data_IF_776893358280
#
_entry.id   IF_776893358280
#
_cell.length_a   1.000
_cell.length_b   1.000
_cell.length_c   1.000
_cell.angle_alpha   90.00
_cell.angle_beta   90.00
_cell.angle_gamma   90.00
#
_symmetry.space_group_name_H-M   'P 1'
#
loop_
_entity.id
_entity.type
_entity.pdbx_description
1 polymer ?
#
# COMPACT_ATOMS: atom_id res chain seq x y z
N UNK A 1 -4.17 26.96 1.22
CA UNK A 1 -3.41 26.46 1.09
C UNK A 1 -2.85 26.06 2.89
N UNK A 2 -2.09 27.22 3.55
CA UNK A 2 -1.55 27.44 5.12
C UNK A 2 -2.60 26.54 5.99
N UNK A 3 -3.92 27.38 5.73
CA UNK A 3 -4.93 26.88 6.66
C UNK A 3 -5.27 25.29 6.80
N UNK A 4 -5.00 24.85 5.39
CA UNK A 4 -4.90 23.93 4.84
C UNK A 4 -4.30 22.54 5.74
N UNK A 5 -3.03 22.92 5.57
CA UNK A 5 -1.47 22.35 6.12
C UNK A 5 -1.85 22.27 7.83
N UNK A 6 -2.40 23.49 8.55
CA UNK A 6 -3.05 23.62 9.87
C UNK A 6 -3.76 22.32 10.14
N UNK A 7 -4.77 22.41 9.53
CA UNK A 7 -5.69 21.29 9.73
C UNK A 7 -5.22 19.71 9.96
N UNK A 8 -4.45 19.70 8.93
CA UNK A 8 -4.08 18.60 8.65
C UNK A 8 -2.82 18.27 9.53
N UNK A 9 -2.17 19.17 10.01
CA UNK A 9 -1.09 18.87 10.99
C UNK A 9 -2.20 18.60 12.28
N UNK A 10 -3.01 19.11 12.73
CA UNK A 10 -4.10 19.67 13.56
C UNK A 10 -4.29 17.62 13.96
N UNK A 11 -5.23 17.30 13.04
CA UNK A 11 -5.80 16.17 12.64
C UNK A 11 -5.10 15.00 13.21
N UNK A 12 -3.90 15.04 12.96
CA UNK A 12 -2.67 14.31 12.94
C UNK A 12 -1.52 14.40 14.35
N UNK A 13 -1.68 15.64 15.19
CA UNK A 13 -1.31 15.65 16.54
C UNK A 13 -0.24 16.53 16.63
N UNK A 14 0.22 16.97 15.68
CA UNK A 14 1.61 17.43 15.15
C UNK A 14 1.40 19.17 15.63
N UNK A 15 2.48 19.51 16.17
CA UNK A 15 2.93 21.45 15.87
C UNK A 15 4.17 20.92 14.85
N UNK A 16 4.18 22.55 14.51
CA UNK A 16 4.81 23.27 13.45
C UNK A 16 6.41 22.78 13.55
N UNK A 17 6.63 22.76 14.77
CA UNK A 17 7.71 22.06 15.41
C UNK A 17 8.40 20.86 15.32
N UNK A 18 7.26 19.98 15.23
CA UNK A 18 7.40 18.71 14.85
C UNK A 18 7.56 18.44 13.23
N UNK A 19 6.97 19.21 12.52
CA UNK A 19 7.00 18.59 11.27
C UNK A 19 8.27 19.53 10.77
N UNK A 20 9.08 21.23 10.96
CA UNK A 20 9.73 21.73 11.03
C UNK A 20 11.28 20.51 11.28
N UNK A 21 11.25 20.11 11.92
CA UNK A 21 12.45 18.55 12.91
C UNK A 21 12.17 17.48 12.09
N UNK A 22 10.57 17.01 11.45
CA UNK A 22 10.90 15.84 10.44
C UNK A 22 11.07 16.33 8.87
N UNK A 23 10.64 17.51 8.62
CA UNK A 23 11.44 17.72 7.36
C UNK A 23 13.00 18.47 6.85
N UNK A 24 13.01 18.75 8.04
CA UNK A 24 14.32 20.06 7.74
C UNK A 24 14.10 21.45 7.64
N UNK A 25 12.57 21.52 7.34
CA UNK A 25 12.25 22.84 6.84
C UNK A 25 12.35 24.20 8.56
N UNK A 26 12.72 25.21 8.27
CA UNK A 26 13.02 26.09 8.85
C UNK A 26 11.45 26.71 9.86
N UNK A 27 11.35 26.70 11.25
CA UNK A 27 10.43 27.52 11.36
C UNK A 27 9.66 28.71 10.54
N UNK A 28 11.00 29.65 10.53
CA UNK A 28 11.44 30.91 9.92
C UNK A 28 10.10 30.83 8.32
N UNK A 29 10.36 29.78 7.72
CA UNK A 29 9.73 29.48 6.36
C UNK A 29 8.26 29.45 6.53
N UNK A 30 7.63 28.27 8.15
CA UNK A 30 6.37 28.02 7.75
C UNK A 30 5.60 29.65 8.47
N UNK A 31 6.62 30.71 8.57
CA UNK A 31 5.93 32.01 9.16
C UNK A 31 6.01 33.15 8.22
N UNK A 32 7.01 33.03 7.49
CA UNK A 32 6.51 33.53 6.11
C UNK A 32 5.46 32.95 4.97
N UNK A 33 5.33 31.78 5.06
CA UNK A 33 4.16 31.06 3.96
C UNK A 33 2.72 32.07 5.22
N UNK A 34 2.78 31.69 6.19
CA UNK A 34 1.61 31.99 7.25
C UNK A 34 1.54 33.75 7.07
N UNK A 35 1.84 34.44 6.82
CA UNK A 35 2.32 35.91 6.74
C UNK A 35 2.24 36.68 5.27
N UNK A 36 2.13 35.08 4.25
CA UNK A 36 2.05 35.41 2.53
C UNK A 36 3.21 36.15 1.91
N UNK A 37 4.43 36.08 2.74
CA UNK A 37 5.86 36.74 2.58
C UNK A 37 6.20 36.11 1.34
N UNK A 38 6.37 34.12 1.46
CA UNK A 38 6.71 33.60 0.39
C UNK A 38 5.78 32.37 -0.11
N UNK A 39 5.99 31.83 -1.05
CA UNK A 39 4.89 30.98 -1.54
C UNK A 39 5.91 29.82 -1.71
N UNK A 40 4.77 28.90 -1.15
CA UNK A 40 5.76 27.39 -0.90
C UNK A 40 5.95 26.89 -2.07
N UNK A 41 7.15 26.61 -2.46
CA UNK A 41 7.73 25.36 -3.51
C UNK A 41 7.56 23.91 -3.45
N UNK A 42 6.79 23.53 -4.66
CA UNK A 42 6.68 22.00 -4.61
C UNK A 42 7.64 21.01 -3.85
N UNK A 43 9.01 21.44 -3.80
CA UNK A 43 10.05 20.27 -3.03
C UNK A 43 9.78 20.51 -1.72
N UNK A 44 9.53 21.34 -1.32
CA UNK A 44 9.06 21.59 -0.05
C UNK A 44 7.87 21.46 0.73
N UNK A 45 6.86 21.08 -0.02
CA UNK A 45 5.42 20.90 -0.07
C UNK A 45 5.41 19.34 0.03
N UNK A 46 6.31 18.69 -0.81
CA UNK A 46 6.83 17.78 -0.85
C UNK A 46 6.72 16.72 0.49
N UNK A 47 8.11 17.28 0.99
CA UNK A 47 8.23 17.00 2.04
C UNK A 47 7.73 17.01 3.32
N UNK A 48 6.76 18.16 3.37
CA UNK A 48 5.68 18.11 4.05
C UNK A 48 4.47 17.17 4.01
N UNK A 49 4.43 16.86 3.15
CA UNK A 49 3.07 15.88 2.77
C UNK A 49 3.40 14.37 3.01
N UNK A 50 5.07 13.68 2.63
CA UNK A 50 5.57 12.85 2.98
C UNK A 50 5.65 12.62 4.38
N UNK A 51 6.16 13.65 4.79
CA UNK A 51 6.14 13.90 6.59
C UNK A 51 4.78 13.35 7.05
N UNK A 52 3.67 14.14 6.47
CA UNK A 52 2.50 14.08 6.67
C UNK A 52 2.13 12.50 6.67
N UNK A 53 2.72 11.67 5.41
CA UNK A 53 1.48 10.48 5.10
C UNK A 53 0.65 10.81 4.04
N UNK A 54 0.52 12.10 3.52
CA UNK A 54 -0.62 12.25 2.32
C UNK A 54 0.21 12.73 0.68
N UNK A 55 -0.67 12.60 0.05
CA UNK A 55 -0.38 12.87 -1.39
C UNK A 55 -0.50 14.89 -1.22
N UNK A 56 0.54 14.82 -2.10
CA UNK A 56 0.97 16.50 -2.43
C UNK A 56 -0.25 17.41 -2.83
N UNK A 57 -0.96 16.50 -3.75
CA UNK A 57 -2.61 16.96 -4.25
C UNK A 57 -3.50 17.28 -3.01
N UNK A 58 -3.37 16.31 -1.92
CA UNK A 58 -4.52 16.04 -0.95
C UNK A 58 -3.50 17.21 -0.32
N UNK A 59 -2.40 17.92 0.23
CA UNK A 59 -2.21 19.01 0.85
C UNK A 59 -2.68 20.24 0.03
N UNK A 60 -2.45 20.24 -1.38
CA UNK A 60 -2.66 21.42 -1.73
C UNK A 60 -4.45 22.20 -1.88
N UNK A 61 -5.07 21.15 -2.55
CA UNK A 61 -6.57 21.02 -2.68
C UNK A 61 -7.54 20.44 -2.00
N UNK A 62 -7.03 19.49 -1.14
CA UNK A 62 -8.02 18.87 0.06
C UNK A 62 -8.82 18.18 -0.54
N UNK A 63 -9.04 17.82 -1.89
CA UNK A 63 -9.49 16.49 -3.12
C UNK A 63 -8.52 15.30 -2.66
N UNK A 64 -9.28 14.53 -1.69
CA UNK A 64 -8.72 13.11 -1.89
C UNK A 64 -8.37 12.72 -3.54
N UNK A 65 -7.91 12.61 -4.13
CA UNK A 65 -7.36 11.93 -4.54
C UNK A 65 -7.41 10.46 -4.33
N UNK A 66 -8.31 9.96 -4.30
CA UNK A 66 -8.37 8.06 -4.24
C UNK A 66 -7.14 7.77 -5.10
N UNK A 67 -6.10 7.70 -4.56
CA UNK A 67 -5.15 6.94 -5.51
C UNK A 67 -5.73 5.20 -5.83
N UNK A 68 -5.93 5.15 -6.65
CA UNK A 68 -6.65 3.77 -7.34
C UNK A 68 -6.46 2.94 -6.32
N UNK A 69 -7.00 2.59 -5.20
CA UNK A 69 -6.30 1.06 -3.69
C UNK A 69 -5.27 0.01 -4.88
N UNK A 70 -4.35 -0.38 -4.44
CA UNK A 70 -3.65 -1.30 -4.46
C UNK A 70 -5.13 -2.56 -4.73
N UNK A 71 -4.85 -3.28 -5.87
CA UNK A 71 -6.29 -4.42 -6.05
C UNK A 71 -6.36 -4.94 -4.62
N UNK A 72 -7.36 -4.86 -3.87
CA UNK A 72 -7.33 -5.58 -2.56
C UNK A 72 -8.12 -6.71 -3.20
N UNK A 73 -8.07 -8.26 -2.25
CA UNK A 73 -8.74 -8.60 -2.39
C UNK A 73 -10.04 -8.82 -1.70
N UNK A 74 -11.10 -9.02 -2.81
CA UNK A 74 -12.43 -8.97 -2.09
C UNK A 74 -13.08 -10.34 -1.98
N UNK A 75 -14.10 -10.07 -1.40
CA UNK A 75 -14.75 -11.79 -0.43
C UNK A 75 -15.15 -12.38 -1.61
N UNK A 76 -14.69 -12.32 -2.91
CA UNK A 76 -14.82 -13.55 -3.93
C UNK A 76 -13.65 -13.62 -3.80
N UNK A 77 -12.72 -13.06 -4.17
CA UNK A 77 -10.99 -13.56 -4.42
C UNK A 77 -10.83 -14.31 -3.20
N UNK A 78 -10.78 -13.93 -1.89
CA UNK A 78 -10.94 -14.69 -0.39
C UNK A 78 -11.64 -16.03 -0.35
N UNK A 79 -12.94 -16.38 -1.22
CA UNK A 79 -13.33 -17.59 -1.12
C UNK A 79 -13.14 -18.51 -2.39
N UNK A 80 -12.50 -18.05 -3.77
CA UNK A 80 -11.55 -18.50 -4.65
C UNK A 80 -10.03 -19.16 -3.97
N UNK A 81 -9.42 -18.23 -3.38
CA UNK A 81 -8.03 -18.53 -3.16
C UNK A 81 -8.43 -19.40 -1.82
N UNK A 82 -9.30 -19.89 -0.89
CA UNK A 82 -9.85 -21.28 0.45
C UNK A 82 -10.05 -21.69 -1.23
N UNK A 83 -10.72 -22.05 -2.04
CA UNK A 83 -10.62 -23.20 -2.67
C UNK A 83 -9.73 -23.90 -3.14
N UNK A 84 -8.81 -23.10 -4.21
CA UNK A 84 -7.94 -23.36 -4.52
C UNK A 84 -6.85 -23.71 -3.94
N UNK A 85 -6.68 -23.05 -2.36
CA UNK A 85 -5.84 -23.98 -1.69
C UNK A 85 -6.31 -24.98 -0.77
N UNK A 86 -7.30 -25.48 -0.58
CA UNK A 86 -7.99 -26.20 0.02
C UNK A 86 -7.88 -27.87 -0.95
N UNK A 87 -7.62 -27.58 -2.23
CA UNK A 87 -7.47 -28.33 -3.07
C UNK A 87 -6.06 -28.75 -3.72
N UNK A 88 -5.61 -27.70 -3.38
CA UNK A 88 -3.98 -27.76 -3.39
C UNK A 88 -3.23 -28.75 -2.48
N UNK A 89 -4.01 -28.56 -1.31
CA UNK A 89 -3.57 -29.10 0.18
C UNK A 89 -4.31 -30.47 0.06
N UNK A 90 -5.21 -30.96 -0.45
CA UNK A 90 -6.11 -32.47 -0.67
C UNK A 90 -4.96 -33.08 -1.64
N UNK A 91 -4.76 -32.36 -2.71
CA UNK A 91 -4.12 -33.51 -3.59
C UNK A 91 -2.38 -33.34 -3.05
N UNK A 92 -1.84 -32.81 -1.92
CA UNK A 92 -0.45 -33.13 -1.07
C UNK A 92 -0.68 -34.31 -0.02
N UNK A 93 -2.32 -34.42 0.56
CA UNK A 93 -2.56 -34.82 1.21
C UNK A 93 -2.88 -36.55 1.23
N UNK A 94 -3.28 -36.75 -0.09
CA UNK A 94 -3.86 -37.90 -0.45
C UNK A 94 -2.55 -38.55 -1.20
N UNK A 95 -1.32 -38.45 -1.11
CA UNK A 95 0.08 -38.77 -1.42
C UNK A 95 -0.33 -39.32 -2.85
N UNK A 96 -0.70 -38.58 -3.82
CA UNK A 96 -1.56 -38.83 -5.17
C UNK A 96 0.00 -39.15 -6.29
N UNK A 97 1.23 -38.49 -6.01
CA UNK A 97 2.40 -38.94 -6.13
C UNK A 97 3.29 -39.01 -5.37
N UNK A 98 3.29 -39.89 -4.06
CA UNK A 98 3.77 -40.05 -3.22
C UNK A 98 4.57 -38.74 -1.78
N UNK A 99 4.96 -38.55 -1.25
CA UNK A 99 5.29 -37.45 0.21
C UNK A 99 6.13 -36.61 -0.86
N UNK A 100 5.63 -35.22 -0.55
CA UNK A 100 6.45 -34.19 -0.52
C UNK A 100 7.78 -34.24 -0.37
N UNK A 101 8.92 -33.86 -1.64
CA UNK A 101 10.34 -33.50 -0.97
C UNK A 101 10.47 -32.12 -1.31
N UNK A 102 11.81 -31.91 -0.50
CA UNK A 102 12.37 -30.61 -0.37
C UNK A 102 13.89 -31.03 -0.87
N UNK A 103 15.00 -31.02 -1.17
CA UNK A 103 16.31 -31.23 -1.09
C UNK A 103 16.35 -32.60 -1.05
N UNK A 104 15.75 -33.20 -1.82
CA UNK A 104 16.26 -34.83 -1.36
C UNK A 104 15.43 -35.57 -0.01
N UNK A 105 14.76 -34.61 0.49
CA UNK A 105 14.32 -34.82 1.98
C UNK A 105 12.98 -35.28 1.57
N UNK A 106 12.13 -35.87 2.58
CA UNK A 106 10.93 -36.12 2.27
C UNK A 106 10.32 -35.03 3.24
N UNK A 107 9.33 -34.14 3.22
CA UNK A 107 8.87 -32.98 4.01
C UNK A 107 7.91 -33.50 4.94
N UNK A 108 8.19 -33.36 6.40
CA UNK A 108 7.63 -34.14 7.51
C UNK A 108 6.44 -33.33 7.37
N UNK A 109 5.06 -34.51 7.54
CA UNK A 109 3.76 -33.62 7.73
C UNK A 109 3.71 -33.10 8.86
N UNK A 110 4.18 -32.89 9.81
CA UNK A 110 4.03 -31.76 10.88
C UNK A 110 4.47 -30.49 10.43
N UNK A 111 4.79 -30.22 9.32
CA UNK A 111 5.32 -28.77 8.81
C UNK A 111 4.51 -28.56 7.37
N UNK A 112 2.97 -29.53 7.41
CA UNK A 112 2.09 -28.97 6.75
C UNK A 112 1.69 -27.82 6.50
N UNK A 113 1.27 -27.18 7.69
CA UNK A 113 0.72 -25.99 8.26
C UNK A 113 1.43 -24.99 7.83
N UNK A 114 3.10 -24.72 7.74
CA UNK A 114 3.70 -23.86 7.34
C UNK A 114 3.58 -23.76 6.01
N UNK A 115 3.53 -24.71 4.83
CA UNK A 115 3.64 -25.60 3.99
C UNK A 115 1.69 -24.53 3.39
N UNK A 116 0.89 -24.67 4.21
CA UNK A 116 -0.65 -24.32 3.92
C UNK A 116 -0.19 -23.02 3.70
N UNK A 117 0.02 -22.18 4.73
CA UNK A 117 0.34 -20.55 5.12
C UNK A 117 1.44 -20.17 3.82
N UNK A 118 2.30 -20.64 3.76
CA UNK A 118 3.08 -20.03 2.15
C UNK A 118 2.34 -20.13 1.33
N UNK A 119 1.62 -21.14 0.81
CA UNK A 119 0.74 -21.44 0.06
C UNK A 119 -0.17 -20.85 -0.51
N UNK A 120 -1.15 -19.94 1.34
CA UNK A 120 -2.04 -19.03 0.61
C UNK A 120 -1.45 -17.78 0.60
N UNK A 121 -0.56 -17.17 0.98
CA UNK A 121 0.20 -15.95 0.44
C UNK A 121 0.72 -15.78 -0.98
N UNK A 122 1.18 -17.29 -1.52
CA UNK A 122 1.17 -17.25 -2.50
C UNK A 122 0.04 -16.95 -3.65
N UNK A 123 -0.96 -17.55 -3.11
CA UNK A 123 -1.85 -17.48 -4.02
C UNK A 123 -3.01 -16.06 -4.13
N UNK A 124 -2.53 -15.78 -2.78
CA UNK A 124 -2.79 -13.83 -2.63
C UNK A 124 -2.12 -13.21 -3.80
N UNK A 125 -0.68 -13.11 -3.74
CA UNK A 125 0.25 -12.32 -4.40
C UNK A 125 -0.42 -12.47 -5.83
N UNK A 126 -0.18 -13.91 -6.16
CA UNK A 126 -0.80 -14.47 -7.80
C UNK A 126 -2.30 -13.87 -8.64
N UNK A 127 -3.42 -13.98 -7.32
CA UNK A 127 -4.21 -13.30 -7.45
C UNK A 127 -4.52 -11.35 -7.46
N UNK A 128 -3.61 -10.92 -6.60
CA UNK A 128 -3.33 -9.27 -6.41
C UNK A 128 -2.58 -9.01 -8.33
N UNK A 129 -1.70 -10.00 -8.53
CA UNK A 129 -0.90 -9.71 -9.76
C UNK A 129 -1.49 -9.83 -10.77
N UNK A 130 -2.45 -10.58 -10.50
CA UNK A 130 -3.62 -10.99 -12.08
C UNK A 130 -4.17 -9.72 -12.18
N UNK A 131 -5.06 -9.34 -11.13
CA UNK A 131 -5.99 -8.34 -11.52
C UNK A 131 -4.68 -6.97 -11.70
N UNK A 132 -3.73 -6.75 -11.33
CA UNK A 132 -3.00 -6.00 -12.02
C UNK A 132 -2.88 -5.93 -13.18
N UNK A 133 -2.58 -7.25 -13.82
CA UNK A 133 -2.09 -7.76 -15.26
C UNK A 133 -3.30 -7.54 -16.41
N UNK A 134 -4.13 -7.99 -15.99
CA UNK A 134 -5.05 -8.54 -16.62
C UNK A 134 -7.11 -7.26 -16.48
N UNK A 135 -6.44 -6.71 -15.32
CA UNK A 135 -7.69 -5.09 -15.02
C UNK A 135 -7.17 -4.45 -14.65
N UNK A 136 -5.86 -3.74 -15.53
CA UNK A 136 -4.66 -2.33 -15.50
C UNK A 136 -5.64 -1.30 -14.92
N UNK A 137 -6.80 -0.88 -16.49
CA UNK A 137 -7.17 0.52 -16.24
C UNK A 137 -8.45 0.61 -15.26
N UNK A 138 -8.65 -0.86 -14.21
CA UNK A 138 -9.76 -0.82 -12.94
C UNK A 138 -8.99 -0.03 -11.98
N UNK A 139 -7.42 -0.33 -11.87
CA UNK A 139 -7.20 0.27 -10.80
C UNK A 139 -5.81 1.51 -10.82
N UNK A 140 -5.70 1.81 -12.15
CA UNK A 140 -4.63 2.56 -12.51
C UNK A 140 -5.41 3.48 -13.44
N UNK A 141 -5.18 4.79 -14.17
CA UNK A 141 -5.73 5.78 -14.68
C UNK A 141 -5.42 5.41 -16.13
N UNK A 142 -6.01 5.45 -17.06
CA UNK A 142 -5.78 5.72 -18.83
C UNK A 142 -4.62 6.49 -19.02
N UNK A 143 -3.86 6.48 -19.62
CA UNK A 143 -2.59 6.88 -19.84
C UNK A 143 -3.63 8.26 -21.23
N UNK A 144 -2.99 9.45 -20.79
CA UNK A 144 -3.56 10.82 -21.76
C UNK A 144 -2.81 10.30 -23.12
N UNK A 145 -4.03 10.24 -24.11
CA UNK A 145 -4.03 10.73 -24.90
C UNK A 145 -3.22 11.69 -25.81
N UNK A 146 -2.03 11.44 -26.40
CA UNK A 146 -1.26 12.86 -27.09
C UNK A 146 -2.14 13.07 -28.23
#
# INVERSE_FOLDING_TARGET
MYERYCELRDSKGYKDADIAKGTGITRSTFTDWKNGRSIPKPPKLQKIADYLGVSLSYLMTGIEETLPENPKLNERDKRDIAKDLDRIMEEIANDTDGPLYYNDQPIPKNKIDLLRNAIEVALEDAKIKNKETYRPYKYKPRPEKD
#
